data_IF_413910377254
#
_entry.id   IF_413910377254
#
_cell.length_a   1.000
_cell.length_b   1.000
_cell.length_c   1.000
_cell.angle_alpha   90.00
_cell.angle_beta   90.00
_cell.angle_gamma   90.00
#
_symmetry.space_group_name_H-M   'P 1'
#
loop_
_entity.id
_entity.type
_entity.pdbx_description
1 polymer ?
#
# COMPACT_ATOMS: atom_id res chain seq x y z
N UNK A 1 4.88 -25.20 -8.17
CA UNK A 1 4.19 -24.46 -8.02
C UNK A 1 3.72 -23.37 -6.64
N UNK A 2 2.52 -24.20 -5.81
CA UNK A 2 1.98 -23.95 -4.76
C UNK A 2 2.80 -23.81 -3.52
N UNK A 3 3.86 -24.61 -3.55
CA UNK A 3 4.60 -25.08 -2.50
C UNK A 3 5.98 -23.94 -2.35
N UNK A 4 6.30 -23.43 -3.56
CA UNK A 4 6.76 -22.19 -3.61
C UNK A 4 6.53 -20.85 -3.80
N UNK A 5 5.07 -20.76 -3.68
CA UNK A 5 4.21 -19.32 -3.16
C UNK A 5 4.09 -19.64 -1.84
N UNK A 6 3.77 -20.53 -1.43
CA UNK A 6 3.40 -20.50 0.42
C UNK A 6 4.82 -19.94 1.20
N UNK A 7 6.78 -20.73 0.54
CA UNK A 7 7.33 -20.63 1.41
C UNK A 7 7.75 -19.32 1.28
N UNK A 8 7.93 -18.77 -0.06
CA UNK A 8 8.00 -17.30 -0.26
C UNK A 8 7.08 -16.47 0.63
N UNK A 9 6.08 -16.66 0.59
CA UNK A 9 4.97 -15.68 1.48
C UNK A 9 5.69 -16.20 3.00
N UNK A 10 6.16 -17.01 4.12
CA UNK A 10 6.11 -17.50 4.77
C UNK A 10 7.80 -16.73 5.61
N UNK A 11 8.54 -17.27 4.22
CA UNK A 11 9.98 -16.06 4.62
C UNK A 11 10.22 -14.78 5.28
N UNK A 12 9.07 -13.91 3.65
CA UNK A 12 9.17 -12.52 3.93
C UNK A 12 7.90 -12.03 4.25
N UNK A 13 6.99 -12.51 4.79
CA UNK A 13 5.75 -12.45 5.92
C UNK A 13 5.94 -11.18 7.01
N UNK A 14 6.99 -12.31 8.00
CA UNK A 14 7.33 -11.22 9.11
C UNK A 14 8.32 -9.93 9.03
N UNK A 15 8.74 -9.73 7.91
CA UNK A 15 9.42 -8.53 7.37
C UNK A 15 8.59 -7.70 6.46
N UNK A 16 7.00 -8.18 6.11
CA UNK A 16 6.15 -7.05 5.28
C UNK A 16 5.12 -7.23 6.08
N UNK A 17 4.89 -7.26 7.10
CA UNK A 17 3.05 -7.46 8.17
C UNK A 17 2.74 -6.03 7.91
N UNK A 18 3.25 -5.19 8.18
CA UNK A 18 2.78 -4.06 7.49
C UNK A 18 2.25 -3.52 6.15
N UNK A 19 2.99 -4.11 5.26
CA UNK A 19 2.53 -4.05 3.72
C UNK A 19 1.23 -4.70 3.82
N UNK A 20 1.65 -5.97 4.30
CA UNK A 20 -0.19 -6.86 4.20
C UNK A 20 -0.91 -6.33 5.25
N UNK A 21 -1.02 -6.38 5.95
CA UNK A 21 -2.41 -5.20 6.70
C UNK A 21 -3.05 -4.25 5.77
N UNK A 22 -1.85 -3.13 5.79
CA UNK A 22 -2.50 -1.90 5.11
C UNK A 22 -3.01 -2.21 3.47
N UNK A 23 -2.34 -3.35 2.70
CA UNK A 23 -3.28 -3.43 1.44
C UNK A 23 -4.42 -4.02 2.06
N UNK A 24 -4.10 -5.10 2.81
CA UNK A 24 -5.63 -6.08 2.91
C UNK A 24 -6.91 -4.72 3.72
N UNK A 25 -6.38 -3.55 4.22
CA UNK A 25 -6.67 -2.29 5.01
C UNK A 25 -7.66 -1.98 3.80
N UNK A 26 -6.62 -1.53 2.84
CA UNK A 26 -7.15 -0.93 1.63
C UNK A 26 -8.06 -1.36 1.00
N UNK A 27 -7.88 -3.16 0.38
CA UNK A 27 -8.63 -3.57 -0.23
C UNK A 27 -10.13 -3.85 0.42
N UNK A 28 -10.42 -3.89 2.11
CA UNK A 28 -11.42 -3.85 2.58
C UNK A 28 -12.11 -2.64 2.60
N UNK A 29 -11.24 -1.31 3.14
CA UNK A 29 -12.11 -0.22 2.84
C UNK A 29 -12.72 -0.21 1.24
N UNK A 30 -12.42 -0.21 0.37
CA UNK A 30 -12.55 -0.61 -1.13
C UNK A 30 -13.74 -0.79 -1.26
N UNK A 31 -14.03 -2.37 -0.27
CA UNK A 31 -14.66 -3.41 -0.52
C UNK A 31 -16.26 -2.83 0.19
N UNK A 32 -15.83 -1.89 1.41
CA UNK A 32 -17.22 -1.43 2.43
C UNK A 32 -17.58 0.01 1.39
N UNK A 33 -17.24 0.53 0.79
CA UNK A 33 -16.86 1.86 0.03
C UNK A 33 -18.12 1.27 -1.16
N UNK A 34 -18.11 0.23 -1.67
CA UNK A 34 -18.94 -0.85 -2.56
C UNK A 34 -20.36 -1.04 -1.47
N UNK A 35 -20.45 -1.52 -0.67
CA UNK A 35 -21.61 -1.37 -0.01
C UNK A 35 -22.78 -0.26 -0.21
N UNK A 36 -24.38 -0.62 -0.43
CA UNK A 36 -25.25 0.39 -0.32
C UNK A 36 -25.36 1.16 0.87
N UNK A 37 -23.89 1.73 1.33
CA UNK A 37 -24.39 2.77 2.25
C UNK A 37 -23.65 4.07 2.12
N UNK A 38 -24.49 5.04 2.24
CA UNK A 38 -24.42 6.52 2.33
C UNK A 38 -22.66 7.19 2.58
N UNK A 39 -21.59 6.46 3.21
CA UNK A 39 -20.26 7.00 3.51
C UNK A 39 -20.09 8.41 3.47
N UNK A 40 -20.15 8.70 1.90
CA UNK A 40 -19.60 10.12 1.45
C UNK A 40 -20.68 11.45 2.36
N UNK A 41 -21.57 10.94 2.50
CA UNK A 41 -22.74 12.21 3.16
C UNK A 41 -21.70 13.11 4.35
N UNK A 42 -21.04 12.11 4.84
CA UNK A 42 -20.35 12.41 6.19
C UNK A 42 -19.67 13.99 6.16
N UNK A 43 -19.75 14.93 6.55
CA UNK A 43 -18.60 15.69 6.40
C UNK A 43 -16.83 15.39 6.48
N UNK A 44 -16.41 14.36 6.96
CA UNK A 44 -15.26 14.12 6.57
C UNK A 44 -14.57 13.65 5.70
N UNK A 45 -15.76 13.24 4.86
CA UNK A 45 -15.23 12.39 3.31
C UNK A 45 -14.80 13.75 2.19
N UNK A 46 -15.49 15.04 2.74
CA UNK A 46 -16.20 16.15 2.28
C UNK A 46 -14.84 16.89 0.84
N UNK A 47 -13.51 16.95 1.69
CA UNK A 47 -12.27 16.67 0.44
C UNK A 47 -12.06 15.64 -0.28
N UNK A 48 -12.08 13.99 -0.04
CA UNK A 48 -12.71 13.55 -0.84
C UNK A 48 -13.54 13.03 -2.25
N UNK A 49 -14.73 13.44 -1.78
CA UNK A 49 -15.68 14.03 -2.43
C UNK A 49 -15.61 14.97 -3.59
N UNK A 50 -14.52 15.66 -3.34
CA UNK A 50 -14.34 17.01 -4.49
C UNK A 50 -13.19 16.60 -5.70
N UNK A 51 -12.68 15.65 -5.28
CA UNK A 51 -11.37 14.71 -6.19
C UNK A 51 -12.65 13.54 -6.96
N UNK A 52 -13.29 12.79 -6.45
CA UNK A 52 -14.03 11.79 -7.15
C UNK A 52 -15.35 11.00 -6.25
N UNK A 53 -16.59 10.42 -6.96
CA UNK A 53 -17.16 10.23 -6.12
C UNK A 53 -16.96 8.93 -5.30
N UNK A 54 -17.66 8.74 -4.13
CA UNK A 54 -17.68 7.59 -3.70
C UNK A 54 -17.27 6.12 -4.02
N UNK A 55 -18.24 6.07 -5.35
CA UNK A 55 -18.29 4.90 -6.06
C UNK A 55 -16.69 4.74 -6.89
N UNK A 56 -16.28 5.87 -7.09
CA UNK A 56 -15.02 5.64 -7.94
C UNK A 56 -13.90 5.57 -7.29
N UNK A 57 -14.17 6.08 -5.66
CA UNK A 57 -12.93 5.66 -4.46
C UNK A 57 -13.41 4.13 -4.53
N UNK A 58 -13.83 3.56 -4.14
CA UNK A 58 -14.14 2.59 -4.12
C UNK A 58 -13.77 1.41 -4.99
N UNK A 59 -14.14 1.90 -6.17
CA UNK A 59 -13.22 1.03 -6.88
C UNK A 59 -11.92 1.60 -7.08
N UNK A 60 -11.42 2.49 -7.06
CA UNK A 60 -9.80 2.39 -6.86
C UNK A 60 -9.43 1.87 -5.53
N UNK A 61 -9.71 1.95 -4.41
CA UNK A 61 -9.25 1.27 -3.41
C UNK A 61 -9.18 -0.26 -3.67
N UNK A 62 -10.41 -0.69 -3.98
CA UNK A 62 -10.55 -2.05 -4.07
C UNK A 62 -9.39 -2.88 -5.20
N UNK A 63 -9.27 -2.38 -5.96
CA UNK A 63 -8.45 -2.59 -6.99
C UNK A 63 -6.84 -2.49 -6.64
N UNK A 64 -6.47 -1.27 -6.14
CA UNK A 64 -5.25 -1.19 -6.03
C UNK A 64 -4.45 -2.25 -4.75
N UNK A 65 -5.48 -2.24 -3.75
CA UNK A 65 -5.35 -3.51 -2.47
C UNK A 65 -5.74 -4.61 -2.87
N UNK A 66 -5.78 -4.95 -3.93
CA UNK A 66 -5.89 -6.22 -4.78
C UNK A 66 -4.50 -6.48 -5.39
N UNK A 67 -4.23 -5.33 -6.35
CA UNK A 67 -2.98 -5.29 -6.94
C UNK A 67 -1.82 -5.53 -5.88
N UNK A 68 -1.84 -4.34 -4.59
CA UNK A 68 -0.79 -4.90 -4.06
C UNK A 68 -0.71 -6.39 -3.58
N UNK A 69 -2.28 -7.21 -2.75
CA UNK A 69 -1.89 -8.36 -2.38
C UNK A 69 -1.59 -9.40 -3.25
N UNK A 70 -1.52 -9.26 -4.19
CA UNK A 70 -1.05 -9.84 -5.58
C UNK A 70 0.47 -9.48 -5.80
N UNK A 71 0.67 -8.46 -5.58
CA UNK A 71 2.34 -8.23 -5.68
C UNK A 71 3.47 -8.68 -4.66
N UNK A 72 2.63 -8.87 -3.02
CA UNK A 72 3.07 -9.23 -2.10
C UNK A 72 3.31 -11.04 -2.61
N UNK A 73 2.26 -11.26 -2.62
CA UNK A 73 2.69 -12.93 -3.02
C UNK A 73 3.42 -12.86 -4.17
N UNK A 74 3.92 -12.70 -5.46
CA UNK A 74 4.92 -12.34 -6.43
C UNK A 74 5.73 -11.95 -5.75
N UNK A 75 6.08 -11.06 -5.18
CA UNK A 75 7.30 -10.50 -4.61
C UNK A 75 8.41 -11.48 -3.77
N UNK A 76 7.36 -11.72 -3.06
CA UNK A 76 7.59 -13.37 -1.96
C UNK A 76 8.06 -13.99 -2.87
N UNK A 77 7.69 -14.93 -3.57
CA UNK A 77 7.84 -16.40 -4.18
C UNK A 77 8.41 -16.29 -5.60
N UNK A 78 8.62 -15.15 -7.06
CA UNK A 78 8.90 -15.30 -8.16
C UNK A 78 10.16 -14.03 -8.74
N UNK A 79 9.59 -13.20 -8.77
CA UNK A 79 10.81 -12.11 -8.98
C UNK A 79 10.55 -10.47 -8.03
N UNK A 80 11.30 -10.09 -7.42
CA UNK A 80 10.71 -8.98 -6.45
C UNK A 80 10.52 -7.53 -7.56
N UNK A 81 9.46 -7.40 -7.18
CA UNK A 81 9.14 -5.55 -7.65
C UNK A 81 9.44 -4.67 -6.76
N UNK A 82 9.98 -4.20 -6.65
CA UNK A 82 10.44 -3.34 -5.44
C UNK A 82 9.77 -1.80 -5.69
N UNK A 83 9.87 -1.22 -7.20
CA UNK A 83 9.31 -0.12 -7.00
C UNK A 83 7.96 -0.21 -7.32
N UNK A 84 7.31 -1.16 -8.01
CA UNK A 84 5.95 -1.63 -7.62
C UNK A 84 5.04 -1.62 -6.88
N UNK A 85 6.13 -2.17 -5.63
CA UNK A 85 5.11 -2.00 -4.41
C UNK A 85 5.59 -0.57 -3.34
N UNK A 86 6.76 0.56 -4.03
CA UNK A 86 6.74 1.77 -3.79
C UNK A 86 5.65 2.66 -3.82
N UNK A 87 5.63 2.53 -5.37
CA UNK A 87 4.53 3.72 -6.22
C UNK A 87 3.44 3.11 -5.45
N UNK A 88 2.68 1.54 -5.22
CA UNK A 88 1.48 1.68 -4.73
C UNK A 88 1.07 1.68 -3.15
N UNK A 89 2.30 2.04 -2.53
CA UNK A 89 2.11 2.52 -1.32
C UNK A 89 2.11 3.95 -1.00
N UNK A 90 2.74 4.55 -1.93
CA UNK A 90 3.07 6.00 -2.42
C UNK A 90 1.14 6.11 -2.47
N UNK A 91 0.65 6.02 -4.03
CA UNK A 91 -0.67 5.87 -4.07
C UNK A 91 -1.42 5.74 -2.36
N UNK A 92 -1.32 4.69 -1.76
CA UNK A 92 -1.91 4.68 -0.80
C UNK A 92 -1.43 6.03 0.39
N UNK A 93 -0.56 6.27 0.56
CA UNK A 93 -0.42 7.32 1.56
C UNK A 93 -1.58 8.65 1.09
N UNK A 94 -1.83 8.94 -0.06
CA UNK A 94 -2.53 9.59 -0.76
C UNK A 94 -3.80 9.57 -0.25
N UNK A 95 -4.49 8.58 -0.31
CA UNK A 95 -5.74 8.02 -0.17
C UNK A 95 -6.01 8.22 1.87
N UNK A 96 -5.10 7.77 2.28
CA UNK A 96 -5.22 7.71 3.63
C UNK A 96 -5.25 8.87 4.48
N UNK A 97 -4.21 9.78 3.78
CA UNK A 97 -3.68 11.05 4.13
C UNK A 97 -5.25 11.95 3.73
N UNK A 98 -5.73 12.00 2.59
CA UNK A 98 -7.05 12.56 2.58
C UNK A 98 -7.87 12.29 3.44
N UNK A 99 -8.24 10.95 4.16
CA UNK A 99 -9.38 10.88 5.55
C UNK A 99 -8.67 11.79 6.71
N UNK A 100 -7.44 11.14 7.08
CA UNK A 100 -7.13 11.81 8.05
C UNK A 100 -7.09 13.46 7.97
N UNK A 101 -6.97 14.34 7.23
CA UNK A 101 -7.19 15.86 6.95
C UNK A 101 -8.64 15.79 7.23
N UNK A 102 -9.68 15.12 6.43
CA UNK A 102 -11.00 15.14 6.30
C UNK A 102 -11.56 15.41 7.57
N UNK A 103 -11.19 14.27 8.66
CA UNK A 103 -11.64 13.95 9.91
C UNK A 103 -10.86 15.49 10.81
N UNK A 104 -9.44 15.30 10.85
CA UNK A 104 -9.16 17.02 11.38
C UNK A 104 -9.94 18.31 10.92
N UNK A 105 -10.48 18.19 9.67
CA UNK A 105 -11.41 19.66 9.07
C UNK A 105 -12.78 19.73 9.74
N UNK A 106 -13.27 18.70 9.97
CA UNK A 106 -14.92 18.47 10.51
C UNK A 106 -14.50 18.95 12.17
N UNK A 107 -13.49 18.58 12.52
CA UNK A 107 -13.30 19.38 14.22
C UNK A 107 -13.86 18.92 15.31
N UNK A 108 -14.64 17.45 15.00
CA UNK A 108 -15.29 16.89 15.72
C UNK A 108 -13.99 15.45 15.80
N UNK A 109 -13.39 15.60 17.21
CA UNK A 109 -12.14 14.16 17.89
C UNK A 109 -12.73 13.34 17.80
N UNK A 110 -12.63 12.47 16.33
CA UNK A 110 -12.73 11.28 16.87
C UNK A 110 -11.54 10.38 16.84
N UNK A 111 -12.06 8.81 17.79
CA UNK A 111 -11.31 8.15 17.74
C UNK A 111 -10.39 7.70 15.97
N UNK A 112 -10.89 7.74 15.02
CA UNK A 112 -10.47 7.78 13.76
C UNK A 112 -8.95 8.52 13.67
N UNK A 113 -9.05 9.47 13.85
CA UNK A 113 -7.87 10.47 13.64
C UNK A 113 -6.81 9.87 13.96
N UNK A 114 -6.49 9.30 15.08
CA UNK A 114 -5.66 8.20 15.93
C UNK A 114 -5.31 7.00 14.89
N UNK A 115 -6.42 6.45 14.63
CA UNK A 115 -6.54 5.22 14.10
C UNK A 115 -5.67 5.74 12.63
N UNK A 116 -6.32 6.25 11.61
CA UNK A 116 -5.88 6.97 10.42
C UNK A 116 -4.11 7.32 10.68
N UNK A 117 -3.99 8.19 11.79
CA UNK A 117 -2.58 8.98 11.49
C UNK A 117 -1.85 7.67 11.74
N UNK A 118 -1.77 7.00 12.12
CA UNK A 118 -1.34 5.51 12.51
C UNK A 118 -0.97 4.57 11.13
N UNK A 119 -1.88 4.53 10.39
CA UNK A 119 -2.23 3.92 9.08
C UNK A 119 -1.83 4.62 7.90
N UNK A 120 -1.68 5.74 8.08
CA UNK A 120 -0.68 7.02 7.36
C UNK A 120 0.88 6.74 7.71
N UNK A 121 1.09 7.12 8.73
CA UNK A 121 2.47 6.86 9.04
C UNK A 121 3.15 5.04 8.85
N UNK A 122 1.98 4.10 8.98
CA UNK A 122 2.85 3.08 8.21
C UNK A 122 3.06 2.25 7.13
N UNK A 123 2.04 3.75 6.12
CA UNK A 123 2.45 3.52 4.75
C UNK A 123 3.50 4.40 4.59
N UNK A 124 3.72 5.39 5.21
CA UNK A 124 4.92 6.13 4.93
C UNK A 124 6.21 5.33 5.23
N UNK A 125 6.13 4.56 6.62
CA UNK A 125 7.03 3.86 6.79
C UNK A 125 7.35 2.47 5.37
N UNK A 126 6.18 2.05 5.23
CA UNK A 126 6.25 0.78 4.15
C UNK A 126 7.21 1.32 2.67
N UNK A 127 6.72 2.69 2.08
CA UNK A 127 7.47 3.32 1.13
C UNK A 127 8.92 3.59 1.21
N UNK A 128 9.24 4.11 2.46
CA UNK A 128 10.34 3.92 3.24
C UNK A 128 11.34 2.79 2.45
N UNK A 129 10.45 2.06 3.72
CA UNK A 129 11.30 0.72 3.19
C UNK A 129 11.36 -0.08 1.89
N UNK A 130 10.38 -0.33 1.15
CA UNK A 130 9.99 -0.57 -0.65
C UNK A 130 11.27 0.48 -1.35
N UNK A 131 11.61 1.70 -1.27
CA UNK A 131 12.36 2.36 -1.82
C UNK A 131 13.90 2.05 -1.65
N UNK A 132 14.10 1.27 -0.13
CA UNK A 132 15.60 1.23 0.51
C UNK A 132 15.74 -0.26 -0.20
N UNK A 133 14.63 -0.94 -0.20
CA UNK A 133 14.86 -2.56 -1.19
C UNK A 133 14.86 -2.27 -2.61
N UNK A 134 15.05 -1.16 -3.53
CA UNK A 134 14.50 -0.61 -4.89
C UNK A 134 16.53 -0.71 -4.96
N UNK A 135 16.92 0.11 -4.40
CA UNK A 135 18.37 0.90 -4.27
C UNK A 135 19.15 -0.40 -3.84
N UNK A 136 18.87 -1.12 -2.53
CA UNK A 136 19.76 -2.42 -2.38
C UNK A 136 19.68 -3.01 -3.62
N UNK A 137 18.68 -3.58 -4.44
CA UNK A 137 18.34 -4.35 -5.44
C UNK A 137 19.49 -3.74 -6.69
N UNK A 138 19.36 -2.32 -6.89
CA UNK A 138 19.96 -1.99 -7.96
C UNK A 138 21.18 -1.69 -7.98
N UNK A 139 22.43 -2.07 -7.14
CA UNK A 139 23.06 -1.74 -6.09
C UNK A 139 24.14 -2.65 -6.63
N UNK A 140 23.37 -4.16 -6.34
CA UNK A 140 23.60 -5.68 -6.12
C UNK A 140 24.00 -5.90 -7.86
N UNK A 141 22.84 -5.45 -8.87
CA UNK A 141 23.04 -5.91 -9.89
C UNK A 141 24.07 -4.81 -10.53
N UNK A 142 24.31 -3.93 -10.57
CA UNK A 142 25.17 -2.94 -10.59
C UNK A 142 27.27 -3.86 -10.63
N UNK A 143 26.84 -4.21 -9.55
CA UNK A 143 28.10 -4.83 -8.77
C UNK A 143 28.35 -6.41 -9.71
N UNK A 144 26.98 -7.24 -9.41
CA UNK A 144 27.25 -8.24 -11.00
C UNK A 144 27.60 -7.82 -11.81
N UNK A 145 27.33 -6.66 -12.53
CA UNK A 145 27.99 -6.56 -14.05
C UNK A 145 29.02 -6.27 -14.08
N UNK A 146 29.47 -4.98 -13.06
CA UNK A 146 30.96 -5.15 -12.89
C UNK A 146 32.08 -5.96 -12.70
N UNK A 147 31.38 -7.23 -11.87
CA UNK A 147 32.28 -8.55 -11.58
C UNK A 147 32.11 -9.52 -12.93
N UNK A 148 31.23 -9.44 -13.83
CA UNK A 148 31.40 -10.33 -15.14
C UNK A 148 32.33 -9.43 -15.88
N UNK A 149 32.10 -7.97 -16.37
CA UNK A 149 32.70 -7.05 -17.22
C UNK A 149 34.22 -7.55 -16.99
N UNK A 150 34.53 -8.19 -15.41
CA UNK A 150 36.18 -8.28 -15.30
C UNK A 150 36.74 -9.08 -15.72
N UNK A 151 36.26 -10.14 -15.66
CA UNK A 151 36.30 -11.76 -15.76
C UNK A 151 36.65 -11.66 -17.86
N UNK A 152 36.31 -10.89 -18.36
CA UNK A 152 36.74 -10.98 -20.02
C UNK A 152 37.96 -10.12 -20.18
#
# INVERSE_FOLDING_TARGET
>A
MMLTLVRGITSHFRARVTEWALAGALFGWGYILKLPSPTFDQPSYGEMARFASEDTWGQVCFWVGLVRIVALIVNGSIRPSYHLRAVLAFFSCFIWFQILIGLIKVGTVSTGIAMYAVVFALEVYNVICAFGDAGKSDRQAAERGAAKNGRE
#
